data_IF_685797706391
#
_entry.id   IF_685797706391
#
_cell.length_a   1.000
_cell.length_b   1.000
_cell.length_c   1.000
_cell.angle_alpha   90.00
_cell.angle_beta   90.00
_cell.angle_gamma   90.00
#
_symmetry.space_group_name_H-M   'P 1'
#
loop_
_entity.id
_entity.type
_entity.pdbx_description
1 polymer ?
#
# COMPACT_ATOMS: atom_id res chain seq x y z
N UNK A 1 0.40 -9.99 -7.31
CA UNK A 1 -0.71 -10.32 -7.33
C UNK A 1 -1.60 -9.35 -6.62
N UNK A 2 -1.32 -8.76 -5.63
CA UNK A 2 -1.61 -8.00 -4.55
C UNK A 2 -0.49 -6.81 -3.77
N UNK A 3 -0.76 -6.06 -4.80
CA UNK A 3 0.42 -4.20 -4.93
C UNK A 3 -0.17 -3.56 -3.65
N UNK A 4 -1.44 -3.83 -2.67
CA UNK A 4 -1.90 -3.07 -2.01
C UNK A 4 -2.10 -3.59 -0.59
N UNK A 5 -1.95 -4.85 -0.27
CA UNK A 5 -1.72 -5.28 1.11
C UNK A 5 -0.93 -4.44 2.09
N UNK A 6 -1.74 -4.16 2.75
CA UNK A 6 -1.17 -3.19 4.26
C UNK A 6 -0.37 -4.14 5.02
N UNK A 7 0.00 -5.84 4.43
CA UNK A 7 0.85 -6.32 5.19
C UNK A 7 1.66 -7.04 4.70
N UNK A 8 3.51 -6.75 5.31
CA UNK A 8 4.13 -6.68 4.44
C UNK A 8 5.06 -7.18 5.42
N UNK A 9 5.90 -8.31 5.13
CA UNK A 9 7.44 -8.35 5.95
C UNK A 9 8.20 -8.27 5.18
N UNK A 10 9.29 -7.21 5.74
CA UNK A 10 10.73 -6.45 5.14
C UNK A 10 11.88 -6.98 5.89
N UNK A 11 13.61 -7.60 5.03
CA UNK A 11 14.03 -7.40 5.86
C UNK A 11 14.74 -5.86 6.88
N UNK A 12 15.37 -5.76 8.17
CA UNK A 12 16.01 -4.46 8.77
C UNK A 12 17.05 -3.95 7.62
N UNK A 13 17.38 -4.44 6.89
CA UNK A 13 18.44 -4.01 6.29
C UNK A 13 17.81 -3.03 4.75
N UNK A 14 16.85 -2.95 4.41
CA UNK A 14 16.09 -2.75 3.60
C UNK A 14 14.76 -1.60 4.32
N UNK A 15 13.95 -1.95 5.40
CA UNK A 15 13.58 -0.93 5.91
C UNK A 15 14.41 0.45 6.35
N UNK A 16 15.58 0.00 7.17
CA UNK A 16 16.55 1.15 7.81
C UNK A 16 16.49 1.95 5.84
N UNK A 17 16.67 1.71 4.71
CA UNK A 17 17.05 2.26 3.46
C UNK A 17 15.75 2.78 2.43
N UNK A 18 14.49 2.23 3.51
CA UNK A 18 12.77 2.70 2.44
C UNK A 18 12.42 4.24 3.25
N UNK A 19 13.10 5.00 2.52
CA UNK A 19 12.41 6.51 2.46
C UNK A 19 10.80 6.08 1.54
N UNK A 20 9.55 6.38 2.11
CA UNK A 20 8.33 6.95 1.51
C UNK A 20 7.93 8.07 0.88
N UNK A 21 8.23 7.80 -0.33
CA UNK A 21 7.40 9.32 -0.84
C UNK A 21 5.96 9.83 -1.15
N UNK A 22 5.13 9.03 -0.89
CA UNK A 22 3.54 9.19 -1.17
C UNK A 22 2.90 9.10 -0.13
N UNK A 23 1.96 10.26 -0.33
CA UNK A 23 0.99 10.23 1.47
C UNK A 23 0.05 9.63 0.84
N UNK A 24 -0.79 8.23 1.55
CA UNK A 24 -2.25 8.22 1.07
C UNK A 24 -2.08 6.62 0.60
N UNK A 25 -2.97 6.10 0.02
CA UNK A 25 -3.37 4.59 -1.32
C UNK A 25 -1.85 4.15 -1.68
N UNK A 26 -0.93 5.46 -1.77
CA UNK A 26 0.00 4.69 -2.75
C UNK A 26 1.12 4.40 -1.93
N UNK A 27 1.73 3.82 -0.79
CA UNK A 27 2.78 4.24 0.19
C UNK A 27 2.65 2.32 -0.15
N UNK A 28 2.30 1.71 -0.77
CA UNK A 28 1.75 0.26 -0.46
C UNK A 28 3.17 -0.01 -1.89
N UNK A 29 2.78 0.51 -2.99
CA UNK A 29 3.02 0.54 -4.56
C UNK A 29 4.57 1.09 -4.06
N UNK A 30 4.69 2.08 -3.56
CA UNK A 30 5.99 2.77 -3.61
C UNK A 30 7.02 1.81 -2.61
N UNK A 31 6.65 1.17 -1.83
CA UNK A 31 7.41 0.10 -0.83
C UNK A 31 7.95 -0.84 -1.86
N UNK A 32 7.19 -1.16 -2.87
CA UNK A 32 7.52 -2.57 -3.83
C UNK A 32 8.38 -1.57 -4.67
N UNK A 33 8.05 -0.56 -5.81
CA UNK A 33 8.84 -0.10 -6.22
C UNK A 33 10.21 0.00 -5.84
N UNK A 34 10.28 0.83 -4.80
CA UNK A 34 11.43 0.74 -3.79
C UNK A 34 12.31 -0.45 -3.51
N UNK A 35 11.94 -1.28 -3.51
CA UNK A 35 12.92 -2.88 -3.43
C UNK A 35 13.21 -3.16 -4.12
N UNK A 36 12.64 -3.00 -5.53
CA UNK A 36 12.92 -3.57 -6.96
C UNK A 36 13.88 -3.07 -7.35
N UNK A 37 13.72 -1.30 -6.93
CA UNK A 37 14.74 -0.37 -7.70
C UNK A 37 16.55 -0.69 -6.58
N UNK A 38 16.47 -0.85 -4.97
CA UNK A 38 17.13 -1.31 -5.14
C UNK A 38 17.80 -3.03 -5.17
N UNK A 39 17.25 -3.72 -5.55
CA UNK A 39 17.49 -4.44 -6.20
C UNK A 39 17.27 -6.13 -5.02
N UNK A 40 16.16 -5.97 -4.05
CA UNK A 40 15.68 -6.72 -3.01
C UNK A 40 15.01 -7.36 -3.97
N UNK A 41 14.82 -9.15 -3.20
CA UNK A 41 13.96 -9.66 -3.62
C UNK A 41 12.80 -9.69 -2.93
N UNK A 42 11.35 -9.73 -3.89
CA UNK A 42 10.31 -9.66 -3.58
C UNK A 42 9.64 -10.94 -3.94
N UNK A 43 9.01 -11.34 -2.84
CA UNK A 43 8.10 -12.51 -2.75
C UNK A 43 6.57 -12.17 -2.30
N UNK A 44 5.86 -13.20 -2.48
CA UNK A 44 4.41 -13.48 -2.55
C UNK A 44 4.04 -14.54 -1.56
N UNK A 45 3.19 -14.43 -0.48
CA UNK A 45 2.72 -15.69 0.09
C UNK A 45 1.29 -15.46 0.97
N UNK A 46 0.23 -16.59 0.54
CA UNK A 46 -1.04 -16.57 0.12
C UNK A 46 -0.99 -16.42 1.81
N UNK A 47 -1.85 -14.87 2.18
CA UNK A 47 -2.76 -14.28 4.02
C UNK A 47 -3.95 -15.13 3.47
N UNK A 48 -4.62 -15.16 5.37
CA UNK A 48 -6.34 -15.45 5.34
C UNK A 48 -6.30 -14.14 6.18
N UNK A 49 -7.15 -13.12 5.90
CA UNK A 49 -7.84 -11.77 6.40
C UNK A 49 -9.03 -12.20 7.16
N UNK A 50 -8.93 -11.79 8.36
CA UNK A 50 -10.02 -12.32 9.70
C UNK A 50 -11.10 -11.38 9.50
N UNK A 51 -12.38 -10.88 9.01
CA UNK A 51 -13.38 -9.55 9.14
C UNK A 51 -13.84 -9.74 10.06
N UNK A 52 -14.12 -8.60 11.01
CA UNK A 52 -14.87 -8.34 12.16
C UNK A 52 -15.89 -7.79 11.66
N UNK A 53 -17.20 -7.40 12.69
CA UNK A 53 -18.19 -6.98 12.09
C UNK A 53 -18.09 -5.01 12.40
N UNK A 54 -16.85 -4.76 12.92
CA UNK A 54 -16.50 -3.54 13.50
C UNK A 54 -15.25 -3.27 12.31
N UNK A 55 -14.90 -4.09 11.37
CA UNK A 55 -13.72 -3.82 10.59
C UNK A 55 -14.97 -3.54 9.26
N UNK A 56 -15.65 -4.62 9.12
CA UNK A 56 -16.43 -4.35 8.16
C UNK A 56 -16.93 -3.05 7.92
N UNK A 57 -17.66 -2.26 9.61
CA UNK A 57 -18.43 -1.20 9.52
C UNK A 57 -17.79 -0.04 8.69
N UNK A 58 -16.24 -0.20 9.43
CA UNK A 58 -15.23 0.85 8.86
C UNK A 58 -14.94 1.33 7.56
N UNK A 59 -15.04 0.48 6.90
CA UNK A 59 -15.10 0.26 5.43
C UNK A 59 -14.47 1.20 4.74
N UNK A 60 -14.87 2.15 3.37
CA UNK A 60 -14.22 3.32 3.00
C UNK A 60 -15.31 3.98 2.34
N UNK A 61 -15.21 5.22 3.13
CA UNK A 61 -16.79 5.91 2.98
C UNK A 61 -16.37 6.60 1.22
N UNK A 62 -17.59 6.33 0.44
CA UNK A 62 -17.72 7.11 -0.81
C UNK A 62 -16.99 8.22 -1.13
N UNK A 63 -16.97 9.06 -0.32
CA UNK A 63 -16.20 10.32 -0.10
C UNK A 63 -14.61 10.09 -0.35
N UNK A 64 -14.31 9.18 -0.08
CA UNK A 64 -12.50 9.20 -0.33
C UNK A 64 -13.03 8.01 -1.79
N UNK A 65 -13.28 7.47 -1.99
CA UNK A 65 -13.80 7.11 -3.35
C UNK A 65 -13.63 8.14 -4.54
N UNK A 66 -14.65 9.24 -4.26
CA UNK A 66 -14.59 10.03 -5.30
C UNK A 66 -13.23 11.32 -5.17
N UNK A 67 -12.62 11.23 -3.96
CA UNK A 67 -11.60 11.88 -3.71
C UNK A 67 -10.11 11.38 -4.30
N UNK A 68 -10.21 9.99 -4.23
CA UNK A 68 -9.54 9.47 -5.05
C UNK A 68 -9.51 9.56 -6.95
N UNK A 69 -10.63 9.52 -7.28
CA UNK A 69 -11.16 9.52 -8.71
C UNK A 69 -10.49 10.79 -9.18
N UNK A 70 -10.82 12.06 -7.90
CA UNK A 70 -10.32 13.39 -8.50
C UNK A 70 -8.78 13.48 -8.58
N UNK A 71 -8.10 12.97 -7.89
CA UNK A 71 -6.69 12.62 -7.66
C UNK A 71 -6.29 11.94 -9.17
N UNK A 72 -6.73 11.48 -9.94
CA UNK A 72 -6.32 10.42 -11.01
C UNK A 72 -6.57 11.40 -12.08
N UNK A 73 -7.69 12.15 -12.09
CA UNK A 73 -7.48 13.73 -13.46
C UNK A 73 -6.63 14.83 -13.14
N UNK A 74 -6.34 14.66 -11.82
CA UNK A 74 -5.22 15.80 -11.65
C UNK A 74 -3.86 15.36 -10.68
N UNK A 75 -3.15 14.68 -11.15
CA UNK A 75 -2.31 13.58 -10.05
C UNK A 75 -1.24 14.72 -9.39
N UNK A 76 -1.05 16.09 -9.87
CA UNK A 76 -0.07 17.02 -9.32
C UNK A 76 -0.93 17.95 -8.39
N UNK A 77 -1.92 18.30 -8.04
CA UNK A 77 -2.26 19.33 -6.88
C UNK A 77 -2.57 18.63 -5.62
#
# INVERSE_FOLDING_TARGET
>A
TDSQSGFKVMTRQFAEKLNIDYNGFEFCIDIIKKARMNRFQVAETPVSVVYTEETMAKGQSFRQGLLMLGRLFNPFT
#
